data_IF_978480845804
#
_entry.id   IF_978480845804
#
_cell.length_a   1.000
_cell.length_b   1.000
_cell.length_c   1.000
_cell.angle_alpha   90.00
_cell.angle_beta   90.00
_cell.angle_gamma   90.00
#
_symmetry.space_group_name_H-M   'P 1'
#
loop_
_entity.id
_entity.type
_entity.pdbx_description
1 polymer ?
#
# COMPACT_ATOMS: atom_id res chain seq x y z
N UNK A 1 17.88 13.10 12.22
CA UNK A 1 16.24 13.36 13.14
C UNK A 1 14.99 13.37 11.97
N UNK A 2 13.81 12.61 12.54
CA UNK A 2 12.85 12.46 11.57
C UNK A 2 11.58 13.53 11.78
N UNK A 3 11.01 13.76 10.82
CA UNK A 3 9.83 15.10 10.90
C UNK A 3 8.62 14.59 10.19
N UNK A 4 7.71 14.53 10.86
CA UNK A 4 6.37 13.76 10.67
C UNK A 4 5.78 15.36 9.46
N UNK A 5 5.38 14.98 8.50
CA UNK A 5 4.63 15.44 7.69
C UNK A 5 4.05 14.96 6.97
N UNK A 6 2.58 15.09 6.97
CA UNK A 6 1.12 14.72 6.45
C UNK A 6 0.80 15.33 5.14
N UNK A 7 0.98 14.61 4.31
CA UNK A 7 0.97 14.91 3.04
C UNK A 7 -0.20 14.24 2.45
N UNK A 8 -1.15 14.57 1.71
CA UNK A 8 -2.39 14.17 0.85
C UNK A 8 -1.65 14.25 -0.57
N UNK A 9 -0.81 12.87 -0.64
CA UNK A 9 -0.49 11.76 -1.59
C UNK A 9 -1.32 11.16 -2.43
N UNK A 10 -1.47 11.70 -3.96
CA UNK A 10 -1.91 10.18 -5.03
C UNK A 10 -1.78 9.19 -4.26
N UNK A 11 -2.46 8.11 -4.46
CA UNK A 11 -2.32 6.20 -4.49
C UNK A 11 -2.37 6.15 -5.98
N UNK A 12 -1.39 6.33 -6.06
CA UNK A 12 -0.77 5.56 -7.70
C UNK A 12 -1.09 3.94 -7.84
N UNK A 13 -1.21 3.88 -9.11
CA UNK A 13 -1.77 2.45 -9.19
C UNK A 13 -0.53 1.97 -9.99
N UNK A 14 0.34 0.87 -10.21
CA UNK A 14 1.54 0.09 -10.18
C UNK A 14 2.00 -1.24 -9.59
N UNK A 15 2.98 -2.30 -9.64
CA UNK A 15 3.85 -2.85 -8.74
C UNK A 15 3.82 -1.88 -7.51
N UNK A 16 4.49 -3.00 -6.58
CA UNK A 16 4.68 -2.42 -4.88
C UNK A 16 5.53 -1.03 -5.14
N UNK A 17 6.69 -1.44 -5.60
CA UNK A 17 8.48 -0.77 -5.97
C UNK A 17 7.89 0.89 -6.91
N UNK A 18 7.42 0.68 -7.92
CA UNK A 18 6.77 1.84 -8.63
C UNK A 18 6.14 2.65 -8.01
N UNK A 19 4.87 2.28 -7.12
CA UNK A 19 3.88 2.89 -6.17
C UNK A 19 4.97 3.75 -5.38
N UNK A 20 5.90 3.13 -4.41
CA UNK A 20 6.61 3.37 -3.68
C UNK A 20 7.44 4.61 -4.21
N UNK A 21 8.02 4.37 -5.40
CA UNK A 21 9.33 5.65 -5.81
C UNK A 21 8.16 6.32 -6.73
N UNK A 22 7.58 6.34 -6.97
CA UNK A 22 6.82 7.76 -7.68
C UNK A 22 6.20 8.42 -6.30
N UNK A 23 5.36 7.66 -5.48
CA UNK A 23 5.02 8.02 -4.29
C UNK A 23 6.33 9.12 -3.52
N UNK A 24 7.26 8.27 -3.32
CA UNK A 24 8.74 9.09 -2.73
C UNK A 24 9.17 10.26 -3.63
N UNK A 25 9.14 9.97 -4.71
CA UNK A 25 9.61 11.53 -6.13
C UNK A 25 8.30 12.53 -5.32
N UNK A 26 6.99 12.38 -5.35
CA UNK A 26 5.94 13.50 -5.43
C UNK A 26 6.08 13.81 -4.09
N UNK A 27 6.44 13.45 -3.01
CA UNK A 27 6.63 13.52 -1.55
C UNK A 27 7.95 14.88 -1.71
N UNK A 28 8.84 14.59 -2.51
CA UNK A 28 10.08 14.89 -2.36
C UNK A 28 9.91 16.41 -3.01
N UNK A 29 8.92 16.17 -4.41
CA UNK A 29 9.05 17.48 -5.20
C UNK A 29 8.17 18.39 -4.11
N UNK A 30 7.27 18.20 -3.76
CA UNK A 30 6.50 18.99 -2.72
C UNK A 30 6.83 19.67 -1.88
N UNK A 31 7.74 19.00 -1.29
CA UNK A 31 8.47 19.59 0.70
C UNK A 31 9.63 19.83 0.01
N UNK A 32 10.37 19.55 -1.00
CA UNK A 32 11.53 20.21 -1.47
C UNK A 32 12.60 19.81 -0.85
N UNK A 33 12.59 18.61 -0.40
CA UNK A 33 13.45 17.79 0.85
C UNK A 33 14.36 16.44 0.71
N UNK A 34 15.01 15.59 1.16
CA UNK A 34 14.76 14.21 1.62
C UNK A 34 13.83 13.99 2.34
N UNK A 35 13.22 12.57 1.61
CA UNK A 35 11.93 12.14 2.54
C UNK A 35 11.97 11.22 2.47
N UNK A 36 11.71 10.30 3.44
CA UNK A 36 11.17 8.62 3.60
C UNK A 36 9.81 8.69 3.86
N UNK A 37 9.27 7.66 2.98
CA UNK A 37 8.19 7.61 2.87
C UNK A 37 8.02 5.95 3.24
N UNK A 38 6.43 5.60 3.63
CA UNK A 38 6.42 3.92 3.95
C UNK A 38 4.92 3.78 3.04
N UNK A 39 4.74 2.73 2.53
CA UNK A 39 3.97 2.14 1.99
C UNK A 39 3.93 0.77 2.82
N UNK A 40 2.40 -0.09 2.63
CA UNK A 40 2.52 -1.06 2.95
C UNK A 40 1.35 -1.25 2.44
N UNK A 41 1.23 -2.67 1.82
CA UNK A 41 0.53 -3.58 1.00
C UNK A 41 -0.06 -4.83 1.86
N UNK A 42 -1.26 -5.66 1.33
CA UNK A 42 -1.85 -6.90 1.96
C UNK A 42 -2.32 -7.61 0.96
N UNK A 43 -1.41 -8.49 0.47
CA UNK A 43 -1.12 -9.40 -0.60
C UNK A 43 -1.88 -10.51 -0.76
N UNK A 44 -2.85 -11.15 -1.20
CA UNK A 44 -3.74 -12.45 -0.88
C UNK A 44 -2.99 -13.15 -1.75
N UNK A 45 -2.30 -14.88 -2.18
CA UNK A 45 -1.94 -15.55 -2.72
C UNK A 45 -2.92 -15.57 -3.54
N UNK A 46 -4.03 -15.92 -2.78
CA UNK A 46 -5.19 -16.38 -4.34
C UNK A 46 -5.50 -15.81 -5.11
N UNK A 47 -5.17 -13.96 -4.38
CA UNK A 47 -5.85 -13.07 -6.01
C UNK A 47 -4.33 -12.36 -5.83
N UNK A 48 -3.44 -13.43 -6.33
CA UNK A 48 -2.00 -13.31 -7.52
C UNK A 48 -1.46 -11.91 -6.35
N UNK A 49 -1.36 -11.56 -5.50
CA UNK A 49 -1.14 -10.59 -4.28
C UNK A 49 -1.77 -9.09 -4.41
N UNK A 50 -3.33 -9.40 -4.99
CA UNK A 50 -4.20 -7.99 -4.37
C UNK A 50 -4.84 -8.40 -2.93
N UNK A 51 -5.42 -7.62 -2.39
CA UNK A 51 -5.26 -5.80 -2.96
C UNK A 51 -4.07 -5.36 -3.22
N UNK A 52 -2.98 -5.82 -2.70
CA UNK A 52 -1.48 -4.99 -2.16
C UNK A 52 -2.06 -4.12 -1.76
N UNK A 53 -1.27 -2.81 -2.71
CA UNK A 53 -0.71 -1.75 -2.48
C UNK A 53 -2.08 -0.58 -2.42
N UNK A 54 -3.30 -1.72 -3.07
CA UNK A 54 -4.94 -0.70 -2.91
C UNK A 54 -5.53 -1.16 -1.47
N UNK A 55 -4.75 -1.69 -0.63
CA UNK A 55 -5.43 -2.10 0.73
C UNK A 55 -6.19 -0.69 1.40
N UNK A 56 -5.60 -0.21 1.48
CA UNK A 56 -6.46 1.29 2.28
C UNK A 56 -7.72 1.10 1.73
N UNK A 57 -7.77 0.99 0.50
CA UNK A 57 -9.32 1.36 -0.29
C UNK A 57 -10.26 0.18 -0.29
N UNK A 58 -9.70 -0.80 -0.04
CA UNK A 58 -10.53 -2.43 0.26
C UNK A 58 -10.65 -1.98 1.72
N UNK A 59 -10.06 -1.54 2.78
CA UNK A 59 -10.07 -2.32 4.10
C UNK A 59 -11.14 -0.76 4.33
N UNK A 60 -10.97 0.12 3.64
CA UNK A 60 -12.13 1.22 4.19
C UNK A 60 -13.28 0.65 3.53
N UNK A 61 -13.66 0.53 2.38
CA UNK A 61 -15.14 -0.19 1.78
C UNK A 61 -15.27 -1.28 2.63
N UNK A 62 -14.75 -2.35 2.25
CA UNK A 62 -15.13 -3.39 3.22
C UNK A 62 -14.87 -4.42 4.08
N UNK A 63 -14.12 -3.15 5.30
CA UNK A 63 -13.53 -4.09 6.61
C UNK A 63 -12.96 -4.79 6.68
N UNK A 64 -12.71 -5.27 7.91
CA UNK A 64 -12.15 -6.81 8.12
C UNK A 64 -12.61 -7.74 7.87
N UNK A 65 -13.92 -7.65 7.65
CA UNK A 65 -14.68 -8.51 7.61
C UNK A 65 -14.97 -9.08 6.22
N UNK A 66 -15.18 -7.55 5.37
CA UNK A 66 -15.32 -7.98 3.83
C UNK A 66 -13.99 -8.36 3.20
N UNK A 67 -12.97 -8.16 3.69
CA UNK A 67 -11.36 -8.65 3.38
C UNK A 67 -11.93 -9.71 3.24
N UNK A 68 -11.83 -10.73 4.84
CA UNK A 68 -12.13 -12.22 4.77
C UNK A 68 -12.91 -12.78 3.98
N UNK A 69 -14.01 -12.54 3.99
CA UNK A 69 -15.45 -12.74 2.97
C UNK A 69 -14.91 -12.60 1.76
N UNK A 70 -13.85 -11.72 1.15
CA UNK A 70 -13.09 -11.69 -0.25
C UNK A 70 -12.64 -12.81 -0.91
N UNK A 71 -11.68 -13.37 0.28
CA UNK A 71 -11.68 -14.77 -0.02
C UNK A 71 -12.20 -16.07 -0.10
N UNK A 72 -14.03 -15.84 -0.10
CA UNK A 72 -14.46 -17.30 0.63
C UNK A 72 -14.60 -18.26 -0.51
N UNK A 73 -14.41 -17.90 -1.67
CA UNK A 73 -14.38 -19.03 -2.57
C UNK A 73 -13.17 -19.57 -2.98
N UNK A 74 -11.98 -19.27 -2.42
CA UNK A 74 -10.86 -19.78 -2.49
C UNK A 74 -9.98 -20.38 -1.60
N UNK A 75 -9.87 -21.97 -1.81
CA UNK A 75 -8.57 -22.67 -0.98
C UNK A 75 -8.07 -22.28 0.04
N UNK A 76 -6.87 -21.21 -0.74
CA UNK A 76 -5.52 -20.95 0.09
C UNK A 76 -6.43 -19.69 0.69
N UNK A 77 -6.01 -19.43 1.59
CA UNK A 77 -6.30 -18.27 3.06
C UNK A 77 -4.94 -17.49 3.30
N UNK A 78 -3.98 -17.68 2.66
CA UNK A 78 -2.24 -17.26 3.09
C UNK A 78 -2.60 -16.06 2.46
N UNK A 79 -1.12 -15.16 3.02
CA UNK A 79 -1.75 -13.93 2.57
C UNK A 79 -0.12 -13.25 3.13
N UNK A 80 0.62 -12.39 2.44
CA UNK A 80 1.76 -11.40 3.11
C UNK A 80 1.26 -10.00 3.32
N UNK A 81 2.19 -9.60 4.49
CA UNK A 81 1.85 -8.06 4.39
C UNK A 81 3.30 -7.79 4.23
N UNK A 82 3.48 -6.64 3.03
CA UNK A 82 4.83 -6.06 2.34
C UNK A 82 5.12 -4.58 3.17
N UNK A 83 5.76 -4.03 3.85
CA UNK A 83 6.14 -3.12 4.00
C UNK A 83 7.04 -2.54 3.39
N UNK A 84 7.42 -1.26 2.24
CA UNK A 84 8.12 -0.56 1.61
C UNK A 84 8.94 0.64 1.96
N UNK A 85 9.79 0.80 2.36
CA UNK A 85 10.32 2.07 2.64
C UNK A 85 11.14 2.73 1.24
N UNK A 86 10.74 3.79 1.04
CA UNK A 86 11.66 4.69 -0.21
C UNK A 86 11.96 6.11 0.68
N UNK A 87 12.98 6.31 -0.08
CA UNK A 87 14.20 7.61 0.51
C UNK A 87 14.73 8.17 -0.97
#
# INVERSE_FOLDING_TARGET
EVINHKLDLPELQGEVDEVSIKKCQEASLRLKRPVIIEDTCLCFNALDGLPGPYIKWFLEKLKPEGLHRLLAGWEDKSAEAICTFAY
#
